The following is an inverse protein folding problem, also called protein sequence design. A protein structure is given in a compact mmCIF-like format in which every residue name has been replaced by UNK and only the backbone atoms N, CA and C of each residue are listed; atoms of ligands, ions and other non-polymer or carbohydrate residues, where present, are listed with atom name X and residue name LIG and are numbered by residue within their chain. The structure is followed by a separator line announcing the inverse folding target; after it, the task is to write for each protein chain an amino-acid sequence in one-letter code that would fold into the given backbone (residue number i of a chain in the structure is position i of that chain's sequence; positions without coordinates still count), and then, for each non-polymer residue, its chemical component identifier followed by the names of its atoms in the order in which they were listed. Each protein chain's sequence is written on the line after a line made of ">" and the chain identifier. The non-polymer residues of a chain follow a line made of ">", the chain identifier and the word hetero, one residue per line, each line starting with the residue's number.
data_IF_753521380074
#
_entry.id   IF_753521380074
#
_cell.length_a   1.000
_cell.length_b   1.000
_cell.length_c   1.000
_cell.angle_alpha   90.00
_cell.angle_beta   90.00
_cell.angle_gamma   90.00
#
_symmetry.space_group_name_H-M   'P 1'
#
loop_
_entity.id
_entity.type
_entity.pdbx_description
1 polymer ?
#
# COMPACT_ATOMS: atom_id res chain seq x y z
N UNK A 1 -61.06 -0.89 32.02
CA UNK A 1 -60.35 -0.98 30.47
C UNK A 1 -59.14 -0.56 30.59
N UNK A 2 -57.88 -0.93 31.25
CA UNK A 2 -56.57 -0.37 31.27
C UNK A 2 -55.84 -0.29 30.15
N UNK A 3 -55.79 0.33 28.63
CA UNK A 3 -55.04 0.33 27.54
C UNK A 3 -53.77 0.72 27.79
N UNK A 4 -52.61 -0.47 28.01
CA UNK A 4 -51.42 -0.31 27.90
C UNK A 4 -50.78 0.15 26.93
N UNK A 5 -50.07 1.52 26.44
CA UNK A 5 -49.40 1.52 25.59
C UNK A 5 -48.13 1.03 25.37
N UNK A 6 -47.71 -0.29 24.94
CA UNK A 6 -46.01 -0.34 24.56
C UNK A 6 -45.27 0.36 23.56
N UNK A 7 -44.41 1.27 24.13
CA UNK A 7 -43.39 2.01 23.53
C UNK A 7 -42.46 1.22 22.97
N UNK A 8 -42.13 0.97 21.85
CA UNK A 8 -40.98 0.43 21.30
C UNK A 8 -39.71 1.19 21.22
N UNK A 9 -38.98 1.70 21.99
CA UNK A 9 -37.55 1.98 21.31
C UNK A 9 -37.17 1.83 20.51
N UNK A 10 -36.69 2.03 19.32
CA UNK A 10 -36.16 1.85 18.12
C UNK A 10 -34.64 2.06 18.41
N UNK A 11 -34.05 1.20 18.94
CA UNK A 11 -32.06 1.51 19.48
C UNK A 11 -31.87 1.34 18.12
N UNK A 12 -31.41 2.58 17.42
CA UNK A 12 -30.31 2.79 15.97
C UNK A 12 -28.82 2.84 16.45
N UNK A 13 -28.75 1.57 15.93
CA UNK A 13 -26.84 1.44 16.35
C UNK A 13 -26.40 1.81 15.20
N UNK A 14 -26.22 2.98 15.50
CA UNK A 14 -24.89 3.64 14.87
C UNK A 14 -23.77 3.05 14.42
N UNK A 15 -23.28 2.19 13.36
CA UNK A 15 -22.46 1.62 12.95
C UNK A 15 -21.25 2.27 12.07
N UNK A 16 -20.71 2.69 13.34
CA UNK A 16 -19.27 4.06 13.23
C UNK A 16 -18.14 2.46 12.53
N UNK A 17 -18.00 3.53 11.23
CA UNK A 17 -17.37 2.45 10.43
C UNK A 17 -15.70 2.53 11.05
N UNK A 18 -15.07 1.68 11.17
CA UNK A 18 -13.68 1.86 11.84
C UNK A 18 -12.70 2.29 10.87
N UNK A 19 -12.21 3.58 11.05
CA UNK A 19 -11.21 4.09 10.26
C UNK A 19 -9.97 3.35 11.09
N UNK A 20 -9.90 2.09 10.63
CA UNK A 20 -8.35 1.75 10.84
C UNK A 20 -7.04 2.80 10.54
N UNK A 21 -6.36 3.75 11.50
CA UNK A 21 -5.77 4.69 10.97
C UNK A 21 -4.63 3.77 10.49
N UNK A 22 -4.28 4.34 8.90
CA UNK A 22 -3.11 3.87 8.79
C UNK A 22 -1.76 4.55 9.13
N UNK A 23 -1.11 3.27 9.87
CA UNK A 23 0.25 4.23 10.89
C UNK A 23 1.09 5.00 9.80
N UNK A 24 1.58 5.73 10.76
CA UNK A 24 2.43 7.28 9.87
C UNK A 24 3.86 6.84 9.60
N UNK A 25 4.11 5.09 9.49
CA UNK A 25 5.08 4.40 9.12
C UNK A 25 5.19 3.83 8.46
N UNK A 26 5.96 3.29 7.65
CA UNK A 26 6.16 2.27 6.46
C UNK A 26 6.48 0.77 7.55
N UNK A 27 5.48 -0.40 6.93
CA UNK A 27 5.02 -1.58 7.50
C UNK A 27 6.79 -2.08 7.81
N UNK A 28 6.69 -3.63 9.46
CA UNK A 28 8.32 -3.66 9.36
C UNK A 28 8.45 -4.55 8.73
N UNK A 29 8.96 -4.86 7.78
CA UNK A 29 9.65 -6.04 6.78
C UNK A 29 11.32 -6.36 6.95
N UNK A 30 10.97 -7.55 7.70
CA UNK A 30 12.40 -8.14 7.34
C UNK A 30 13.80 -7.79 6.20
N UNK A 31 14.39 -7.09 6.00
CA UNK A 31 14.55 -6.58 5.19
C UNK A 31 16.15 -7.72 4.73
N UNK A 32 16.95 -8.23 5.74
CA UNK A 32 17.85 -9.36 6.03
C UNK A 32 17.48 -10.76 5.02
N UNK A 33 16.73 -10.88 5.55
CA UNK A 33 15.32 -12.08 4.88
C UNK A 33 14.99 -11.95 3.58
N UNK A 34 14.52 -10.86 3.28
CA UNK A 34 13.85 -10.53 2.23
C UNK A 34 15.06 -10.52 1.04
N UNK A 35 16.32 -9.67 1.44
CA UNK A 35 17.53 -10.41 0.44
C UNK A 35 18.29 -11.27 0.38
N UNK A 36 18.33 -12.23 1.40
CA UNK A 36 18.65 -13.43 1.28
C UNK A 36 18.19 -14.43 0.27
N UNK A 37 16.42 -14.05 0.33
CA UNK A 37 16.17 -15.18 -0.42
C UNK A 37 15.95 -14.15 -1.99
N UNK A 38 16.32 -13.22 -2.33
CA UNK A 38 16.22 -12.21 -3.14
C UNK A 38 17.79 -13.29 -4.15
N UNK A 39 18.87 -13.04 -3.01
CA UNK A 39 20.09 -13.76 -3.83
C UNK A 39 19.97 -15.11 -3.94
N UNK A 40 19.56 -16.19 -2.94
CA UNK A 40 19.55 -17.02 -2.95
C UNK A 40 18.78 -17.52 -4.59
N UNK A 41 17.50 -17.20 -4.95
CA UNK A 41 16.60 -17.45 -6.33
C UNK A 41 17.68 -16.69 -7.02
N UNK A 42 18.07 -15.65 -7.05
CA UNK A 42 19.26 -14.92 -8.20
C UNK A 42 20.59 -16.19 -8.59
N UNK A 43 21.00 -16.76 -7.51
CA UNK A 43 21.96 -17.88 -8.02
C UNK A 43 21.41 -19.09 -8.80
N UNK A 44 20.21 -19.74 -8.08
CA UNK A 44 19.51 -20.42 -8.96
C UNK A 44 19.18 -20.44 -10.09
N UNK A 45 18.05 -19.21 -10.27
CA UNK A 45 18.41 -18.61 -11.82
C UNK A 45 19.25 -18.29 -12.83
N UNK A 46 20.37 -17.91 -12.68
CA UNK A 46 22.14 -17.60 -13.01
C UNK A 46 21.42 -16.43 -13.71
N UNK A 47 20.67 -15.47 -12.93
CA UNK A 47 21.22 -13.82 -13.27
C UNK A 47 22.27 -13.67 -13.61
N UNK A 48 22.81 -13.02 -14.55
CA UNK A 48 24.05 -12.26 -14.93
C UNK A 48 24.68 -11.12 -13.80
N UNK A 49 23.46 -10.12 -13.91
CA UNK A 49 23.59 -9.24 -12.92
C UNK A 49 22.85 -9.17 -11.30
N UNK A 50 23.02 -10.29 -10.72
CA UNK A 50 22.86 -10.72 -9.41
C UNK A 50 23.25 -9.24 -8.11
N UNK A 51 22.58 -8.95 -7.64
CA UNK A 51 23.11 -7.97 -6.88
C UNK A 51 23.69 -8.41 -5.70
N UNK A 52 25.15 -8.05 -4.71
CA UNK A 52 25.13 -8.84 -3.89
C UNK A 52 24.61 -8.13 -2.28
N UNK A 53 24.29 -9.02 -2.01
CA UNK A 53 23.28 -9.10 -0.19
C UNK A 53 23.64 -7.76 0.26
N UNK A 54 25.16 -6.98 0.26
CA UNK A 54 25.20 -5.66 0.74
C UNK A 54 24.32 -4.65 0.15
N UNK A 55 24.36 -4.61 -1.11
CA UNK A 55 23.98 -3.72 -1.47
C UNK A 55 22.23 -3.73 -1.75
N UNK A 56 21.65 -5.00 -1.74
CA UNK A 56 20.19 -5.40 -1.98
C UNK A 56 19.64 -4.61 -0.27
N UNK A 57 20.50 -4.62 0.77
CA UNK A 57 20.33 -4.60 2.36
C UNK A 57 20.61 -3.59 2.13
N UNK A 58 21.10 -2.68 1.60
CA UNK A 58 20.93 -0.46 1.52
C UNK A 58 19.95 -0.30 1.06
N UNK A 59 19.96 -0.96 -0.75
CA UNK A 59 18.53 -0.43 -1.27
C UNK A 59 17.39 -0.51 -0.69
N UNK A 60 17.01 -1.96 0.07
CA UNK A 60 15.97 -1.88 0.85
C UNK A 60 15.53 -0.50 2.02
N UNK A 61 16.55 -0.58 2.78
CA UNK A 61 16.78 0.62 3.95
C UNK A 61 16.85 2.29 3.05
N UNK A 62 17.16 2.35 2.09
CA UNK A 62 17.05 4.08 1.55
C UNK A 62 15.24 3.58 1.05
N UNK A 63 14.79 2.42 0.66
CA UNK A 63 13.26 2.58 -0.37
C UNK A 63 12.15 3.07 1.03
N UNK A 64 13.19 2.49 2.16
CA UNK A 64 12.12 2.29 3.34
C UNK A 64 12.25 3.72 3.72
N UNK A 65 13.58 4.60 4.23
CA UNK A 65 13.63 6.14 4.30
C UNK A 65 12.82 6.70 3.47
N UNK A 66 12.77 6.73 2.27
CA UNK A 66 11.58 7.04 1.46
C UNK A 66 10.52 6.71 1.59
N UNK A 67 10.16 6.03 1.70
CA UNK A 67 8.64 6.16 1.95
C UNK A 67 7.85 6.55 3.11
N UNK A 68 8.92 6.75 4.11
CA UNK A 68 8.45 7.27 5.40
C UNK A 68 8.45 8.72 5.07
N UNK A 69 9.19 9.25 4.12
CA UNK A 69 9.29 10.76 3.64
C UNK A 69 7.82 11.02 2.82
N UNK A 70 7.59 9.92 1.91
CA UNK A 70 6.09 10.79 1.02
C UNK A 70 5.32 9.91 1.46
N UNK A 71 5.29 9.31 2.60
CA UNK A 71 3.89 8.90 3.16
C UNK A 71 2.78 9.97 3.50
N UNK A 72 2.81 11.01 3.66
CA UNK A 72 1.97 12.60 3.48
C UNK A 72 1.68 12.78 2.26
N UNK A 73 2.37 12.19 1.33
CA UNK A 73 2.09 12.78 -0.22
C UNK A 73 0.58 12.05 -1.13
N UNK A 74 0.86 10.75 0.02
CA UNK A 74 -0.34 9.86 -1.14
C UNK A 74 -1.37 9.65 0.00
N UNK A 75 -2.79 9.54 -0.66
CA UNK A 75 -3.69 9.15 0.33
C UNK A 75 -3.46 7.77 0.71
N UNK A 76 -4.11 7.08 2.27
CA UNK A 76 -3.88 6.13 3.04
C UNK A 76 -4.35 4.58 2.03
N UNK A 77 -5.45 4.83 1.46
CA UNK A 77 -6.22 3.51 0.25
C UNK A 77 -4.76 3.45 -0.87
N UNK A 78 -3.78 4.19 -0.92
CA UNK A 78 -2.90 4.03 -2.19
C UNK A 78 -2.06 3.13 -1.05
N UNK A 79 -1.59 3.42 0.14
CA UNK A 79 -0.92 2.60 0.98
C UNK A 79 -1.15 1.34 1.35
N UNK A 80 -2.05 1.55 1.82
CA UNK A 80 -2.84 0.19 2.37
C UNK A 80 -3.02 -1.30 1.00
N UNK A 81 -3.16 -0.73 -0.47
CA UNK A 81 -3.34 -1.63 -0.98
C UNK A 81 -1.57 -1.85 -1.70
N UNK A 82 -0.50 -0.97 -1.50
CA UNK A 82 0.74 -1.22 -1.91
C UNK A 82 1.46 -2.25 -1.10
N UNK A 83 0.94 -1.66 0.29
CA UNK A 83 1.59 -2.77 1.36
C UNK A 83 0.68 -4.22 1.14
N UNK A 84 -0.61 -4.25 1.43
CA UNK A 84 -1.22 -6.06 0.57
C UNK A 84 -0.61 -6.75 -0.68
N UNK A 85 -0.24 -5.57 -1.17
CA UNK A 85 0.57 -6.05 -3.20
C UNK A 85 2.51 -6.80 -2.76
N UNK A 86 2.62 -5.49 -1.98
CA UNK A 86 4.07 -5.93 -1.50
C UNK A 86 4.37 -7.06 -0.94
N UNK A 87 3.34 -7.72 -0.35
CA UNK A 87 3.42 -9.12 1.09
C UNK A 87 2.39 -9.95 0.74
N UNK A 88 2.22 -10.01 -0.70
CA UNK A 88 1.07 -11.04 -1.08
C UNK A 88 2.66 -12.37 -1.15
N UNK A 89 3.35 -12.04 -1.54
CA UNK A 89 4.31 -13.21 -1.67
C UNK A 89 5.39 -13.93 -1.16
N UNK A 90 5.22 -13.53 0.17
CA UNK A 90 5.87 -13.58 1.17
C UNK A 90 5.98 -12.13 2.58
N UNK A 91 7.62 -12.43 2.56
CA UNK A 91 8.02 -10.87 3.88
C UNK A 91 7.90 -9.94 2.92
N UNK A 92 7.65 -9.33 1.67
CA UNK A 92 7.80 -7.88 1.32
C UNK A 92 9.00 -7.34 0.96
N UNK A 93 9.01 -6.18 0.48
CA UNK A 93 9.78 -5.06 0.14
C UNK A 93 9.53 -3.92 0.22
N UNK A 94 10.46 -3.22 0.44
CA UNK A 94 10.69 -1.80 0.92
C UNK A 94 10.60 -1.26 -0.81
N UNK A 95 11.83 -1.41 -1.45
CA UNK A 95 11.72 -1.16 -3.06
C UNK A 95 10.82 -1.25 -3.67
N UNK A 96 10.00 -2.65 -3.57
CA UNK A 96 8.43 -3.15 -4.03
C UNK A 96 7.19 -1.94 -4.12
N UNK A 97 7.19 -1.93 -2.60
CA UNK A 97 6.63 -0.75 -2.17
C UNK A 97 6.53 0.78 -2.05
N UNK A 98 7.84 1.18 -2.19
CA UNK A 98 7.97 2.38 -3.10
C UNK A 98 7.43 2.60 -4.33
N UNK A 99 8.01 1.57 -5.41
CA UNK A 99 7.74 1.60 -6.46
C UNK A 99 6.43 1.17 -6.84
N UNK A 100 5.19 1.08 -6.22
CA UNK A 100 4.04 0.88 -6.03
C UNK A 100 3.37 2.31 -5.36
N UNK A 101 3.90 2.62 -4.86
CA UNK A 101 3.11 4.16 -4.33
C UNK A 101 3.93 5.02 -4.86
N UNK A 102 4.79 4.91 -5.84
CA UNK A 102 5.62 6.07 -6.50
C UNK A 102 4.58 6.06 -7.86
N UNK A 103 4.28 4.64 -8.50
CA UNK A 103 3.36 4.61 -9.79
C UNK A 103 2.05 4.85 -9.46
N UNK A 104 1.66 5.59 -8.20
CA UNK A 104 -0.16 5.76 -7.74
C UNK A 104 0.41 7.39 -8.16
N UNK A 105 -0.84 7.77 -7.95
CA UNK A 105 -1.04 9.34 -8.17
C UNK A 105 -1.32 9.69 -6.81
N UNK A 106 -0.30 11.10 -6.59
CA UNK A 106 -0.14 11.90 -5.32
C UNK A 106 -1.91 12.31 -5.22
N UNK A 107 -2.13 12.58 -3.54
CA UNK A 107 -2.80 13.29 -2.69
C UNK A 107 -3.77 14.39 -3.51
N UNK A 108 -2.65 15.21 -4.16
CA UNK A 108 -2.37 16.66 -4.68
C UNK A 108 -3.00 16.66 -6.37
N UNK A 109 -3.00 15.67 -6.84
CA UNK A 109 -3.82 15.39 -7.83
C UNK A 109 -4.94 14.97 -7.68
N UNK A 110 -6.06 15.07 -7.53
CA UNK A 110 -7.91 14.96 -7.71
C UNK A 110 -7.89 14.45 -8.90
N UNK A 111 -8.25 13.16 -9.00
CA UNK A 111 -8.78 12.84 -10.19
C UNK A 111 -9.81 13.65 -11.23
N UNK A 112 -9.47 14.78 -12.04
CA UNK A 112 -10.22 15.54 -12.47
C UNK A 112 -10.34 14.88 -14.08
N UNK A 113 -9.49 13.68 -14.28
CA UNK A 113 -9.11 13.39 -15.67
C UNK A 113 -10.46 12.54 -15.85
N UNK A 114 -11.84 13.09 -16.64
CA UNK A 114 -13.05 12.43 -17.01
C UNK A 114 -12.61 12.03 -18.24
N UNK A 115 -11.97 10.55 -18.31
CA UNK A 115 -11.84 10.06 -19.67
C UNK A 115 -12.55 9.40 -20.62
N UNK A 116 -13.61 10.39 -20.34
CA UNK A 116 -14.81 10.30 -21.02
C UNK A 116 -14.33 11.30 -22.56
N UNK A 117 -13.04 12.09 -22.41
CA UNK A 117 -12.85 13.15 -23.72
C UNK A 117 -12.23 12.44 -24.69
N UNK A 118 -11.34 11.13 -24.34
CA UNK A 118 -10.19 10.57 -25.35
C UNK A 118 -10.82 10.06 -26.43
N UNK A 119 -11.80 10.23 -27.16
CA UNK A 119 -12.68 9.01 -28.01
C UNK A 119 -13.58 9.26 -29.03
N UNK A 120 -13.40 10.73 -29.41
CA UNK A 120 -13.47 11.38 -30.65
C UNK A 120 -12.82 12.21 -31.04
N UNK A 121 -12.05 12.02 -31.69
CA UNK A 121 -11.14 12.22 -33.38
C UNK A 121 -10.98 11.83 -34.17
N UNK A 122 -11.87 10.59 -35.13
CA UNK A 122 -11.50 10.48 -36.34
C UNK A 122 -11.66 11.02 -37.53
N UNK A 123 -11.54 11.96 -37.88
CA UNK A 123 -12.26 12.24 -39.12
C UNK A 123 -10.88 12.17 -40.13
#
# INVERSE_FOLDING_TARGET
>A
MIVAFISVALISQSVSPLVIPVGDRAPVINVEKTCKDTVAVNKETNVALAQPLENCIRDENDAKQRLNAVRSTYPAPVHTRCEREATLLGEGSYVDLLTCVQMSEPATLAPTTDLRGAGKKSK
#
